data_IF_988381688966
#
_entry.id   IF_988381688966
#
_cell.length_a   1.000
_cell.length_b   1.000
_cell.length_c   1.000
_cell.angle_alpha   90.00
_cell.angle_beta   90.00
_cell.angle_gamma   90.00
#
_symmetry.space_group_name_H-M   'P 1'
#
loop_
_entity.id
_entity.type
_entity.pdbx_description
1 polymer ?
#
# COMPACT_ATOMS: atom_id res chain seq x y z
N UNK A 1 25.34 20.54 73.27
CA UNK A 1 25.60 19.24 73.09
C UNK A 1 26.40 19.65 71.71
N UNK A 2 27.87 19.13 72.03
CA UNK A 2 28.88 18.51 71.00
C UNK A 2 29.29 19.46 69.81
N UNK A 3 30.48 20.31 70.23
CA UNK A 3 31.82 20.34 68.80
C UNK A 3 32.31 19.03 68.39
N UNK A 4 32.84 19.27 67.18
CA UNK A 4 34.08 20.33 67.38
C UNK A 4 34.32 19.77 65.40
N UNK A 5 35.06 21.17 65.07
CA UNK A 5 36.16 22.08 65.05
C UNK A 5 36.38 21.31 63.59
N UNK A 6 37.11 22.45 62.58
CA UNK A 6 37.81 22.44 61.29
C UNK A 6 39.24 22.86 61.89
N UNK A 7 40.20 21.78 61.38
CA UNK A 7 41.62 21.86 61.81
C UNK A 7 42.22 22.96 60.26
N UNK A 8 42.71 24.09 60.84
CA UNK A 8 43.90 25.04 59.97
C UNK A 8 45.13 24.44 60.20
N UNK A 9 45.87 23.78 59.17
CA UNK A 9 47.20 23.49 59.71
C UNK A 9 48.53 23.99 58.57
N UNK A 10 49.41 24.88 58.73
CA UNK A 10 50.22 25.70 58.13
C UNK A 10 51.40 25.13 58.17
N UNK A 11 52.23 25.95 57.06
CA UNK A 11 53.25 25.50 57.15
C UNK A 11 54.54 24.62 56.94
N UNK A 12 55.11 24.95 55.72
CA UNK A 12 56.64 25.04 55.65
C UNK A 12 57.24 25.49 54.10
N UNK A 13 57.97 26.35 54.45
CA UNK A 13 59.14 27.08 53.52
C UNK A 13 60.09 26.36 53.43
N UNK A 14 60.72 26.13 52.43
CA UNK A 14 62.14 25.97 52.64
C UNK A 14 62.71 26.94 51.80
N UNK A 15 64.12 27.05 52.78
CA UNK A 15 65.27 27.90 52.78
C UNK A 15 66.23 27.84 51.07
N UNK A 16 66.24 29.70 51.00
CA UNK A 16 66.93 30.07 49.81
C UNK A 16 68.57 29.11 50.56
N UNK A 17 69.40 28.57 49.36
CA UNK A 17 70.81 28.76 49.36
C UNK A 17 71.50 29.62 48.27
N UNK A 18 72.38 30.26 48.48
CA UNK A 18 73.27 30.98 47.39
C UNK A 18 74.62 30.00 46.84
N UNK A 19 75.11 30.84 46.18
CA UNK A 19 76.01 30.70 45.28
C UNK A 19 76.52 29.51 44.68
N UNK A 20 76.70 29.26 42.90
CA UNK A 20 78.00 29.76 42.53
C UNK A 20 78.17 29.54 41.44
N UNK A 21 78.71 30.80 40.63
CA UNK A 21 79.34 30.91 39.27
C UNK A 21 80.47 29.32 38.34
N UNK A 22 79.66 29.24 36.91
CA UNK A 22 80.56 28.67 36.18
C UNK A 22 80.19 28.26 35.16
N UNK A 23 81.11 28.07 33.86
CA UNK A 23 80.69 28.46 32.24
C UNK A 23 80.05 27.92 31.42
N UNK A 24 79.56 28.66 30.92
CA UNK A 24 78.73 28.51 29.38
C UNK A 24 79.34 26.92 28.32
N UNK A 25 78.34 26.01 28.34
CA UNK A 25 78.47 25.31 26.60
C UNK A 25 77.20 25.10 26.54
N UNK A 26 77.23 24.85 25.06
CA UNK A 26 75.74 24.85 24.32
C UNK A 26 75.06 23.50 24.49
N UNK A 27 73.94 23.82 25.31
CA UNK A 27 72.98 22.81 24.90
C UNK A 27 71.78 22.63 23.90
N UNK A 28 71.65 21.25 23.73
CA UNK A 28 71.01 21.39 22.05
C UNK A 28 69.49 21.63 23.05
N UNK A 29 68.54 21.74 21.83
CA UNK A 29 66.86 22.30 21.82
C UNK A 29 66.34 20.68 22.16
N UNK A 30 66.27 20.24 23.69
CA UNK A 30 65.21 19.50 24.05
C UNK A 30 63.92 19.42 24.79
N UNK A 31 63.11 19.12 23.54
CA UNK A 31 61.92 18.57 23.85
C UNK A 31 61.10 19.29 25.18
N UNK A 32 60.67 19.76 25.01
CA UNK A 32 59.58 20.04 25.84
C UNK A 32 58.01 20.30 25.71
N UNK A 33 57.73 19.70 24.28
CA UNK A 33 56.68 19.57 23.20
C UNK A 33 56.04 18.32 24.02
N UNK A 34 56.35 17.45 24.43
CA UNK A 34 55.66 16.08 24.41
C UNK A 34 55.05 16.21 25.66
N UNK A 35 54.95 16.77 26.88
CA UNK A 35 54.33 17.09 27.87
C UNK A 35 53.09 17.62 28.13
N UNK A 36 53.15 18.25 26.96
CA UNK A 36 51.67 19.51 26.90
C UNK A 36 50.83 18.08 25.90
N UNK A 37 51.53 17.24 25.37
CA UNK A 37 50.39 16.59 24.26
C UNK A 37 49.93 15.35 24.88
N UNK A 38 50.97 14.65 26.04
CA UNK A 38 50.49 14.02 26.45
C UNK A 38 49.01 14.43 27.66
N UNK A 39 49.06 15.83 28.20
CA UNK A 39 48.34 16.12 29.13
C UNK A 39 46.60 16.73 28.15
N UNK A 40 47.02 17.08 26.87
CA UNK A 40 46.35 17.35 26.05
C UNK A 40 45.21 15.89 25.17
N UNK A 41 45.77 14.71 25.05
CA UNK A 41 45.28 13.44 25.10
C UNK A 41 44.82 12.76 26.60
N UNK A 42 45.17 13.08 27.49
CA UNK A 42 44.32 12.32 28.86
C UNK A 42 42.82 13.67 28.76
N UNK A 43 43.16 14.75 28.73
CA UNK A 43 41.85 15.61 28.45
C UNK A 43 40.85 15.51 27.37
N UNK A 44 41.12 14.78 26.19
CA UNK A 44 40.58 14.33 25.56
C UNK A 44 40.18 13.09 25.48
N UNK A 45 40.86 12.00 25.55
CA UNK A 45 40.08 10.59 26.27
C UNK A 45 38.61 10.83 27.31
N UNK A 46 39.56 11.89 28.60
CA UNK A 46 38.16 12.06 29.55
C UNK A 46 37.14 12.93 29.26
N UNK A 47 37.19 13.61 28.22
CA UNK A 47 35.89 14.25 27.40
C UNK A 47 35.05 13.25 26.53
N UNK A 48 36.12 12.11 25.68
CA UNK A 48 35.17 11.32 25.18
C UNK A 48 34.59 10.62 26.14
N UNK A 49 34.84 9.89 27.34
CA UNK A 49 34.32 9.13 28.06
C UNK A 49 33.17 9.60 28.72
N UNK A 50 33.45 10.85 29.09
CA UNK A 50 31.86 11.54 29.48
C UNK A 50 31.05 11.46 28.58
N UNK A 51 31.24 12.12 27.40
CA UNK A 51 30.69 11.76 26.08
C UNK A 51 29.81 10.71 25.43
N UNK A 52 30.88 9.57 25.62
CA UNK A 52 30.19 8.07 25.75
C UNK A 52 29.52 7.51 26.53
N UNK A 53 30.00 7.94 27.96
CA UNK A 53 29.21 8.02 29.37
C UNK A 53 27.26 8.38 28.76
N UNK A 54 26.94 9.78 28.18
CA UNK A 54 26.06 10.45 27.85
C UNK A 54 25.28 9.97 26.80
N UNK A 55 25.63 9.18 25.80
CA UNK A 55 25.36 8.78 24.56
C UNK A 55 24.67 7.59 25.25
N UNK A 56 25.70 6.49 26.18
CA UNK A 56 24.96 5.19 26.74
C UNK A 56 23.82 5.41 27.47
N UNK A 57 23.65 6.58 28.60
CA UNK A 57 23.20 7.05 29.14
C UNK A 57 21.48 7.56 28.67
N UNK A 58 21.74 8.60 27.08
CA UNK A 58 21.15 8.49 26.05
C UNK A 58 19.65 7.49 25.99
N UNK A 59 21.04 6.38 25.31
CA UNK A 59 20.52 5.09 24.73
C UNK A 59 19.54 4.29 25.27
N UNK A 60 19.51 4.54 26.69
CA UNK A 60 19.05 3.51 28.14
C UNK A 60 17.84 4.50 28.39
N UNK A 61 17.78 5.54 27.90
CA UNK A 61 17.06 6.16 28.18
C UNK A 61 16.05 6.52 26.75
N UNK A 62 16.15 5.36 25.99
CA UNK A 62 14.55 4.88 25.29
C UNK A 62 13.98 4.32 26.49
N UNK A 63 13.09 5.41 26.57
CA UNK A 63 12.97 5.41 28.52
C UNK A 63 11.43 4.84 28.37
N UNK A 64 11.12 4.18 29.66
CA UNK A 64 9.76 4.05 30.35
C UNK A 64 8.76 5.06 29.54
N UNK A 65 9.26 6.41 29.30
CA UNK A 65 8.27 7.40 28.35
C UNK A 65 7.55 7.16 27.20
N UNK A 66 8.65 6.31 26.07
CA UNK A 66 8.61 5.89 24.96
C UNK A 66 7.56 4.48 24.72
N UNK A 67 7.65 3.78 25.91
CA UNK A 67 7.16 2.41 25.98
C UNK A 67 5.60 3.43 26.18
N UNK A 68 5.69 4.51 27.53
CA UNK A 68 4.23 4.84 27.36
C UNK A 68 3.58 5.56 26.32
N UNK A 69 4.35 6.13 25.36
CA UNK A 69 3.68 7.23 24.36
C UNK A 69 2.77 5.83 23.30
N UNK A 70 4.23 4.71 22.94
CA UNK A 70 3.75 3.66 22.22
C UNK A 70 2.99 2.79 22.44
N UNK A 71 2.17 2.80 23.81
CA UNK A 71 0.88 2.14 24.45
C UNK A 71 -0.11 3.11 24.18
N UNK A 72 0.01 4.59 24.35
CA UNK A 72 -0.83 5.13 24.20
C UNK A 72 -1.19 5.62 22.65
N UNK A 73 0.08 5.62 21.66
CA UNK A 73 -0.46 5.70 20.59
C UNK A 73 -1.53 4.25 19.33
N UNK A 74 -0.54 3.26 20.34
CA UNK A 74 -1.10 2.61 20.21
C UNK A 74 -2.90 2.24 20.44
N UNK A 75 -3.05 2.52 21.66
CA UNK A 75 -5.01 2.70 22.36
C UNK A 75 -5.37 3.55 21.52
N UNK A 76 -4.78 4.84 20.81
CA UNK A 76 -5.84 5.80 20.26
C UNK A 76 -5.64 5.03 18.66
N UNK A 77 -4.80 3.89 18.37
CA UNK A 77 -5.23 3.65 17.11
C UNK A 77 -6.27 2.29 17.17
N UNK A 78 -5.76 1.81 18.11
CA UNK A 78 -7.33 0.71 18.67
C UNK A 78 -8.68 1.14 18.72
N UNK A 79 -8.89 2.03 19.61
CA UNK A 79 -9.44 3.16 19.32
C UNK A 79 -10.66 4.05 18.22
N UNK A 80 -9.15 4.22 17.14
CA UNK A 80 -10.07 4.62 16.11
C UNK A 80 -10.38 3.80 14.77
N UNK A 81 -9.63 2.70 15.36
CA UNK A 81 -9.96 1.33 14.52
C UNK A 81 -12.08 0.87 14.50
N UNK A 82 -11.90 0.63 16.14
CA UNK A 82 -13.16 0.40 16.68
C UNK A 82 -14.20 1.57 16.41
N UNK A 83 -13.84 3.07 16.55
CA UNK A 83 -14.77 3.27 15.89
C UNK A 83 -15.22 4.01 14.29
N UNK A 84 -14.03 3.15 13.49
CA UNK A 84 -14.46 2.92 12.64
C UNK A 84 -15.21 1.89 11.86
N UNK A 85 -15.03 0.62 12.74
CA UNK A 85 -15.48 -0.58 12.30
C UNK A 85 -17.18 -0.57 13.29
N UNK A 86 -17.59 0.42 13.71
CA UNK A 86 -18.83 0.66 14.34
C UNK A 86 -19.32 1.05 13.45
N UNK A 87 -18.69 2.47 12.63
CA UNK A 87 -19.46 3.57 11.41
C UNK A 87 -19.98 2.47 9.98
N UNK A 88 -18.95 1.26 9.97
CA UNK A 88 -18.90 0.59 8.91
C UNK A 88 -19.76 -0.91 8.98
N UNK A 89 -20.36 -0.67 10.81
CA UNK A 89 -21.38 -2.04 11.06
C UNK A 89 -22.62 -1.83 10.06
N UNK A 90 -23.11 -0.56 10.14
CA UNK A 90 -24.38 -0.77 9.09
C UNK A 90 -24.12 -1.30 7.73
N UNK A 91 -23.18 -0.89 7.35
CA UNK A 91 -22.95 -0.97 5.62
C UNK A 91 -22.68 -2.58 5.99
N UNK A 92 -21.35 -3.15 6.86
CA UNK A 92 -21.12 -4.94 6.86
C UNK A 92 -22.53 -5.52 7.12
N UNK A 93 -23.56 -5.04 7.82
CA UNK A 93 -24.78 -5.90 8.10
C UNK A 93 -25.55 -5.93 6.83
N UNK A 94 -25.75 -4.45 6.58
CA UNK A 94 -26.06 -4.40 4.90
C UNK A 94 -26.04 -5.57 3.82
N UNK A 95 -24.69 -5.65 3.95
CA UNK A 95 -24.19 -6.71 3.26
C UNK A 95 -24.36 -8.19 3.06
N UNK A 96 -23.95 -8.47 4.45
CA UNK A 96 -23.94 -9.74 5.10
C UNK A 96 -25.61 -10.29 5.33
N UNK A 97 -26.51 -9.52 5.58
CA UNK A 97 -27.83 -10.14 5.03
C UNK A 97 -28.43 -10.20 3.60
N UNK A 98 -27.99 -10.11 3.12
CA UNK A 98 -28.05 -10.38 1.51
C UNK A 98 -27.68 -11.85 0.93
N UNK A 99 -26.82 -12.54 2.50
CA UNK A 99 -26.38 -13.57 2.44
C UNK A 99 -26.53 -14.78 3.44
N UNK A 100 -27.31 -14.53 4.49
CA UNK A 100 -27.11 -14.75 5.62
C UNK A 100 -28.74 -15.47 5.04
N UNK A 101 -29.29 -16.96 5.65
CA UNK A 101 -30.56 -17.10 5.63
C UNK A 101 -31.09 -17.04 7.01
N UNK A 102 -30.57 -17.15 8.32
CA UNK A 102 -31.03 -17.08 9.43
C UNK A 102 -29.61 -16.32 10.43
N UNK A 103 -30.00 -15.59 11.37
CA UNK A 103 -29.67 -14.76 12.24
C UNK A 103 -28.04 -15.33 12.70
N UNK A 104 -27.66 -16.45 12.95
CA UNK A 104 -26.94 -17.09 13.08
C UNK A 104 -25.85 -16.87 12.15
N UNK A 105 -26.16 -17.56 10.64
CA UNK A 105 -25.11 -16.76 9.62
C UNK A 105 -24.96 -15.41 9.56
N UNK A 106 -26.21 -14.34 9.62
CA UNK A 106 -25.52 -13.17 9.72
C UNK A 106 -24.34 -12.54 10.86
N UNK A 107 -24.80 -13.62 11.98
CA UNK A 107 -23.41 -13.62 12.93
C UNK A 107 -22.54 -13.31 12.10
N UNK A 108 -22.32 -14.89 11.65
CA UNK A 108 -21.20 -15.59 11.01
C UNK A 108 -20.56 -14.63 10.26
N UNK A 109 -21.47 -14.09 9.22
CA UNK A 109 -20.67 -13.88 8.16
C UNK A 109 -20.48 -12.22 8.57
N UNK A 110 -21.24 -11.40 9.50
CA UNK A 110 -20.60 -10.04 9.80
C UNK A 110 -19.14 -10.48 10.88
N UNK A 111 -18.99 -11.44 11.73
CA UNK A 111 -17.68 -11.35 12.10
C UNK A 111 -16.56 -11.78 11.03
N UNK A 112 -16.79 -12.54 9.93
CA UNK A 112 -15.98 -12.64 8.95
C UNK A 112 -15.92 -11.40 8.34
N UNK A 113 -16.90 -10.62 7.82
CA UNK A 113 -16.77 -9.40 7.08
C UNK A 113 -15.90 -8.16 7.75
N UNK A 114 -15.88 -8.16 9.16
CA UNK A 114 -15.09 -7.53 10.10
C UNK A 114 -13.70 -7.95 10.24
N UNK A 115 -12.99 -9.21 10.04
CA UNK A 115 -12.48 -9.85 10.17
C UNK A 115 -11.49 -8.93 9.05
N UNK A 116 -12.12 -9.46 7.93
CA UNK A 116 -11.31 -8.87 6.57
C UNK A 116 -11.12 -7.91 6.36
N UNK A 117 -12.10 -6.71 6.92
CA UNK A 117 -12.39 -5.32 6.84
C UNK A 117 -11.37 -4.94 7.61
N UNK A 118 -10.44 -5.12 8.14
CA UNK A 118 -8.98 -5.15 9.19
C UNK A 118 -8.22 -5.65 9.02
N UNK A 119 -8.22 -6.64 8.32
CA UNK A 119 -6.74 -7.36 7.81
C UNK A 119 -6.58 -6.10 6.25
N UNK A 120 -7.67 -5.88 5.90
CA UNK A 120 -7.67 -5.52 3.94
C UNK A 120 -7.25 -3.74 4.29
N UNK A 121 -7.19 -3.05 5.92
CA UNK A 121 -7.19 -1.92 5.85
C UNK A 121 -5.85 -1.62 5.55
N UNK A 122 -4.85 -2.02 5.81
CA UNK A 122 -3.43 -1.13 5.59
C UNK A 122 -3.57 -1.22 4.37
N UNK A 123 -4.19 -2.17 3.40
CA UNK A 123 -4.42 -2.01 1.71
C UNK A 123 -5.13 -0.80 1.60
N UNK A 124 -6.35 -0.10 2.20
CA UNK A 124 -6.67 1.03 1.62
C UNK A 124 -5.87 2.44 2.01
N UNK A 125 -6.01 3.40 1.01
CA UNK A 125 -5.06 4.25 0.14
C UNK A 125 -6.48 5.55 0.49
N UNK A 126 -5.89 6.24 1.43
CA UNK A 126 -6.87 7.22 1.36
C UNK A 126 -6.92 8.45 0.68
N UNK A 127 -6.34 8.61 -0.32
CA UNK A 127 -5.49 9.48 -1.68
C UNK A 127 -5.74 8.48 -2.40
N UNK A 128 -6.61 7.21 -2.34
CA UNK A 128 -6.73 6.66 -3.82
C UNK A 128 -8.27 6.55 -4.54
N UNK A 129 -8.96 7.87 -4.23
CA UNK A 129 -9.96 8.49 -4.63
C UNK A 129 -11.42 7.00 -4.43
N UNK A 130 -11.22 6.37 -4.01
CA UNK A 130 -12.63 5.70 -3.20
C UNK A 130 -12.62 5.96 -1.64
N UNK A 131 -13.78 6.41 -1.21
CA UNK A 131 -13.88 6.53 -0.01
C UNK A 131 -13.94 5.00 0.35
N UNK A 132 -13.41 4.65 2.30
CA UNK A 132 -13.59 3.93 2.88
C UNK A 132 -14.99 2.70 2.79
N UNK A 133 -16.29 3.88 2.98
CA UNK A 133 -17.20 2.61 2.82
C UNK A 133 -17.00 2.48 1.06
N UNK A 134 -17.02 2.68 0.08
CA UNK A 134 -16.86 2.18 -0.99
C UNK A 134 -15.84 1.29 -1.14
N UNK A 135 -14.58 1.44 -0.82
CA UNK A 135 -13.72 0.13 -0.75
C UNK A 135 -13.72 -1.20 0.09
N UNK A 136 -14.23 -0.59 1.12
CA UNK A 136 -14.86 -2.04 2.26
C UNK A 136 -16.09 -2.53 0.96
N UNK A 137 -16.99 -2.31 0.80
CA UNK A 137 -18.07 -2.70 -0.17
C UNK A 137 -18.25 -3.18 -0.86
N UNK A 138 -16.78 -2.99 -1.98
CA UNK A 138 -15.99 -3.74 -3.40
C UNK A 138 -15.36 -5.11 -2.65
N UNK A 139 -14.67 -4.52 -1.49
CA UNK A 139 -13.78 -6.03 -0.91
C UNK A 139 -14.78 -6.87 -0.62
N UNK A 140 -15.06 -6.43 0.48
CA UNK A 140 -16.42 -7.41 1.54
C UNK A 140 -16.98 -8.29 0.51
N UNK A 141 -17.83 -7.74 -0.47
CA UNK A 141 -18.68 -8.32 -1.73
C UNK A 141 -17.77 -10.14 -1.64
N UNK A 142 -16.54 -9.61 -2.80
CA UNK A 142 -15.99 -11.04 -3.23
C UNK A 142 -15.51 -11.65 -1.89
N UNK A 143 -15.38 -11.14 -0.38
CA UNK A 143 -14.72 -11.96 0.34
C UNK A 143 -15.96 -12.54 0.84
N UNK A 144 -17.27 -11.93 1.26
CA UNK A 144 -18.70 -12.67 1.83
C UNK A 144 -19.02 -13.88 0.73
N UNK A 145 -18.76 -13.76 -0.68
CA UNK A 145 -18.97 -14.98 -1.52
C UNK A 145 -18.69 -15.99 -1.49
N UNK A 146 -16.90 -15.65 -0.59
CA UNK A 146 -15.83 -16.68 -0.98
C UNK A 146 -16.00 -17.34 0.32
N UNK A 147 -16.62 -17.14 1.55
CA UNK A 147 -17.12 -16.88 2.86
C UNK A 147 -18.30 -18.28 2.97
N UNK A 148 -19.25 -17.72 2.14
CA UNK A 148 -20.57 -18.84 1.84
C UNK A 148 -19.97 -19.81 1.11
N UNK A 149 -19.52 -19.82 -0.19
CA UNK A 149 -18.68 -21.24 -0.88
C UNK A 149 -17.98 -21.68 -0.25
N UNK A 150 -17.35 -21.45 0.91
CA UNK A 150 -16.48 -22.48 2.39
C UNK A 150 -17.77 -23.23 3.06
N UNK A 151 -18.26 -22.27 3.30
CA UNK A 151 -19.32 -22.65 4.59
C UNK A 151 -20.39 -23.50 3.88
N UNK A 152 -20.44 -23.75 2.42
CA UNK A 152 -22.13 -24.19 1.61
C UNK A 152 -21.41 -24.75 0.38
N UNK A 153 -20.69 -25.42 0.29
CA UNK A 153 -19.99 -26.06 -0.68
C UNK A 153 -21.29 -27.02 -1.45
N UNK A 154 -21.87 -27.65 -0.83
CA UNK A 154 -23.24 -28.90 -1.21
C UNK A 154 -24.17 -27.80 -1.89
N UNK A 155 -24.62 -26.51 -1.48
CA UNK A 155 -26.59 -26.28 -1.69
C UNK A 155 -26.50 -25.54 -3.18
N UNK A 156 -27.32 -26.06 -3.74
CA UNK A 156 -27.75 -26.15 -5.49
C UNK A 156 -27.57 -24.21 -5.54
N UNK A 157 -27.08 -23.79 -6.49
CA UNK A 157 -27.08 -22.54 -6.57
C UNK A 157 -28.74 -22.24 -6.86
N UNK A 158 -28.66 -21.79 -5.69
CA UNK A 158 -30.27 -20.96 -5.64
C UNK A 158 -29.70 -19.12 -6.22
N UNK A 159 -29.15 -19.34 -7.79
CA UNK A 159 -29.23 -18.08 -8.90
C UNK A 159 -30.41 -17.10 -8.85
N UNK A 160 -31.35 -17.07 -8.08
CA UNK A 160 -32.37 -16.45 -7.94
C UNK A 160 -32.86 -16.74 -6.35
N UNK A 161 -33.00 -15.32 -5.68
CA UNK A 161 -34.04 -15.33 -4.83
C UNK A 161 -34.26 -14.00 -5.06
N UNK A 162 -36.08 -14.06 -4.95
CA UNK A 162 -36.77 -12.96 -4.90
C UNK A 162 -36.68 -11.95 -4.04
N UNK A 163 -36.83 -10.42 -4.46
CA UNK A 163 -36.64 -9.40 -4.09
C UNK A 163 -38.45 -9.11 -2.82
N UNK A 164 -39.52 -10.34 -2.72
CA UNK A 164 -40.51 -10.52 -2.84
C UNK A 164 -40.78 -11.10 -1.26
N UNK A 165 -39.50 -11.57 -0.69
CA UNK A 165 -39.29 -12.53 0.50
C UNK A 165 -39.38 -11.04 1.82
N UNK A 166 -39.42 -9.86 1.88
CA UNK A 166 -39.11 -8.97 2.40
C UNK A 166 -40.96 -9.20 3.18
N UNK A 167 -41.95 -9.20 2.44
CA UNK A 167 -43.15 -9.02 2.58
C UNK A 167 -43.79 -9.90 4.09
N UNK A 168 -43.18 -11.03 3.90
CA UNK A 168 -43.44 -12.34 4.77
C UNK A 168 -43.08 -12.32 6.36
N UNK A 169 -41.83 -10.72 6.07
CA UNK A 169 -41.67 -10.72 7.60
C UNK A 169 -42.53 -10.19 8.18
N UNK A 170 -43.63 -9.15 8.07
CA UNK A 170 -44.85 -8.15 8.92
C UNK A 170 -43.84 -7.22 9.45
N UNK A 171 -42.94 -6.98 8.83
CA UNK A 171 -42.24 -5.45 9.65
C UNK A 171 -43.09 -4.30 8.67
N UNK A 172 -43.19 -3.34 9.23
CA UNK A 172 -44.45 -2.84 8.52
C UNK A 172 -42.95 -1.35 8.21
N UNK A 173 -43.27 -0.71 6.71
CA UNK A 173 -42.09 -0.18 5.88
C UNK A 173 -41.70 0.96 6.66
N UNK A 174 -42.89 1.99 7.69
CA UNK A 174 -42.50 3.13 8.74
C UNK A 174 -40.89 3.04 9.24
N UNK A 175 -40.80 2.11 9.96
CA UNK A 175 -39.54 1.95 11.12
C UNK A 175 -38.02 1.87 9.85
N UNK A 176 -37.80 1.42 8.87
CA UNK A 176 -37.19 1.71 7.45
C UNK A 176 -36.89 3.19 7.31
N UNK A 177 -38.23 3.47 7.25
CA UNK A 177 -37.78 5.12 6.22
C UNK A 177 -37.63 5.96 7.74
N UNK A 178 -37.70 5.94 8.52
CA UNK A 178 -37.53 6.42 9.29
C UNK A 178 -35.97 6.96 10.01
N UNK A 179 -35.50 5.51 9.91
CA UNK A 179 -33.94 4.88 10.06
C UNK A 179 -33.10 5.78 9.01
N UNK A 180 -33.86 6.14 7.58
CA UNK A 180 -33.38 6.67 6.75
C UNK A 180 -33.64 8.29 6.86
N UNK A 181 -34.56 8.82 7.32
CA UNK A 181 -34.64 9.99 6.99
C UNK A 181 -34.02 10.96 8.27
N UNK A 182 -33.01 10.00 8.97
CA UNK A 182 -32.08 10.91 10.18
C UNK A 182 -30.59 11.19 9.77
N UNK A 183 -30.65 10.13 8.60
CA UNK A 183 -29.34 10.32 7.62
C UNK A 183 -29.82 11.18 6.14
N UNK A 184 -31.23 11.45 5.62
CA UNK A 184 -31.26 12.30 4.52
C UNK A 184 -30.77 13.71 5.53
N UNK A 185 -30.51 14.24 6.05
CA UNK A 185 -30.10 15.46 6.44
C UNK A 185 -29.09 16.07 5.60
N UNK A 186 -28.63 15.26 4.18
CA UNK A 186 -27.22 15.24 3.34
C UNK A 186 -27.97 16.09 2.25
N UNK A 187 -28.57 17.03 2.35
CA UNK A 187 -29.21 18.12 0.80
C UNK A 187 -28.04 18.16 -0.40
N UNK A 188 -26.88 17.75 0.15
CA UNK A 188 -25.95 17.52 -0.84
C UNK A 188 -25.94 16.28 -2.07
N UNK A 189 -26.65 15.24 -1.80
CA UNK A 189 -26.26 14.35 -2.81
C UNK A 189 -27.75 14.10 -3.83
N UNK A 190 -28.66 14.91 -3.41
CA UNK A 190 -29.98 14.97 -4.32
C UNK A 190 -29.70 16.03 -5.52
N UNK A 191 -29.49 17.15 -5.12
CA UNK A 191 -28.57 18.19 -5.69
C UNK A 191 -27.30 17.71 -7.16
N UNK A 192 -26.40 17.10 -6.31
CA UNK A 192 -25.27 16.49 -7.49
C UNK A 192 -26.09 15.89 -8.14
N UNK A 193 -26.56 14.59 -7.94
CA UNK A 193 -27.64 13.52 -9.18
C UNK A 193 -28.11 14.47 -10.06
N UNK A 194 -28.47 15.70 -10.20
CA UNK A 194 -29.70 16.37 -10.96
C UNK A 194 -28.78 17.77 -11.40
N UNK A 195 -27.49 18.04 -11.31
CA UNK A 195 -26.37 18.03 -11.99
C UNK A 195 -26.22 17.38 -13.13
N UNK A 196 -25.75 16.18 -12.28
CA UNK A 196 -25.00 15.41 -13.46
C UNK A 196 -26.46 15.00 -14.24
N UNK A 197 -27.59 14.96 -13.96
CA UNK A 197 -28.49 14.30 -15.21
C UNK A 197 -28.56 15.37 -16.10
N UNK A 198 -29.02 16.71 -16.04
CA UNK A 198 -28.37 17.87 -16.47
C UNK A 198 -27.22 18.27 -17.84
N UNK A 199 -26.01 17.31 -17.59
CA UNK A 199 -25.03 17.98 -18.51
C UNK A 199 -24.61 16.17 -19.04
N UNK A 200 -25.41 15.39 -19.33
CA UNK A 200 -24.78 14.15 -19.65
C UNK A 200 -25.74 14.48 -21.40
N UNK A 201 -25.82 13.72 -22.24
CA UNK A 201 -26.49 13.00 -23.09
C UNK A 201 -27.81 12.09 -22.85
N UNK A 202 -28.81 12.53 -23.25
CA UNK A 202 -30.17 11.98 -22.57
C UNK A 202 -30.31 10.49 -22.82
N UNK A 203 -29.73 10.15 -23.59
CA UNK A 203 -29.21 8.18 -23.71
C UNK A 203 -28.36 8.00 -22.64
N UNK A 204 -27.48 8.52 -21.79
CA UNK A 204 -26.66 8.55 -20.91
C UNK A 204 -27.08 8.76 -19.31
N UNK A 205 -28.02 9.52 -19.24
CA UNK A 205 -28.58 10.09 -18.32
C UNK A 205 -30.00 8.82 -18.01
N UNK A 206 -30.55 8.21 -19.42
CA UNK A 206 -31.79 7.38 -19.49
C UNK A 206 -30.86 6.00 -18.51
N UNK A 207 -30.08 5.69 -19.48
CA UNK A 207 -29.00 4.38 -18.97
C UNK A 207 -28.79 4.33 -17.18
N UNK A 208 -28.12 5.19 -16.63
CA UNK A 208 -28.29 5.61 -15.49
C UNK A 208 -29.01 5.31 -14.46
N UNK A 209 -30.08 6.47 -14.88
CA UNK A 209 -31.71 6.19 -14.10
C UNK A 209 -32.01 4.94 -14.06
N UNK A 210 -32.11 4.14 -15.51
CA UNK A 210 -32.77 2.71 -15.33
C UNK A 210 -31.49 1.48 -14.55
N UNK A 211 -29.89 2.11 -14.29
CA UNK A 211 -29.34 1.40 -13.47
C UNK A 211 -29.29 1.34 -11.62
N UNK A 212 -30.17 3.11 -11.69
CA UNK A 212 -30.25 3.39 -10.27
C UNK A 212 -31.34 2.64 -9.60
N UNK A 213 -32.41 2.23 -10.74
CA UNK A 213 -33.89 1.26 -10.33
C UNK A 213 -33.25 -0.15 -10.51
N UNK A 214 -32.34 -0.56 -10.58
CA UNK A 214 -32.31 -1.69 -10.61
C UNK A 214 -32.54 -2.60 -11.88
N UNK A 215 -32.95 -1.89 -13.04
CA UNK A 215 -33.29 -2.81 -14.15
C UNK A 215 -32.32 -3.05 -14.76
N UNK A 216 -31.59 -4.07 -14.29
CA UNK A 216 -30.60 -5.06 -15.35
C UNK A 216 -30.53 -6.02 -16.95
N UNK A 217 -31.63 -5.72 -17.22
CA UNK A 217 -32.23 -6.22 -18.42
C UNK A 217 -31.20 -5.68 -19.55
N UNK A 218 -31.31 -4.62 -19.63
CA UNK A 218 -30.74 -4.26 -21.09
C UNK A 218 -28.66 -3.59 -20.75
N UNK A 219 -28.25 -3.76 -19.43
CA UNK A 219 -27.01 -3.66 -19.18
C UNK A 219 -25.69 -4.45 -19.19
N UNK A 220 -26.62 -5.95 -20.27
CA UNK A 220 -25.43 -7.10 -19.54
C UNK A 220 -24.30 -7.05 -20.52
N UNK A 221 -23.86 -6.11 -21.71
CA UNK A 221 -22.62 -6.43 -22.25
C UNK A 221 -21.35 -6.01 -21.40
N UNK A 222 -20.40 -6.73 -21.64
CA UNK A 222 -18.77 -5.96 -21.33
C UNK A 222 -18.49 -4.55 -21.86
N UNK A 223 -19.52 -3.79 -23.10
CA UNK A 223 -19.32 -2.77 -23.09
C UNK A 223 -20.30 -1.72 -22.48
N UNK A 224 -21.16 -2.02 -22.14
CA UNK A 224 -22.29 -1.35 -21.22
C UNK A 224 -21.31 -1.11 -19.93
N UNK A 225 -21.15 -1.96 -19.35
CA UNK A 225 -19.73 -2.13 -17.67
C UNK A 225 -19.00 -1.30 -18.68
N UNK A 226 -18.10 -1.55 -19.51
CA UNK A 226 -16.63 -0.33 -20.02
C UNK A 226 -17.00 0.96 -20.04
N UNK A 227 -18.26 1.16 -20.63
CA UNK A 227 -18.65 2.53 -20.90
C UNK A 227 -19.24 3.44 -19.70
N UNK A 228 -20.09 2.80 -18.41
CA UNK A 228 -20.20 2.92 -17.04
C UNK A 228 -18.88 3.48 -16.37
N UNK A 229 -17.73 2.35 -16.31
CA UNK A 229 -16.70 2.91 -15.90
C UNK A 229 -16.00 4.12 -16.31
N UNK A 230 -16.40 4.65 -17.80
CA UNK A 230 -15.75 5.77 -18.60
C UNK A 230 -16.42 7.25 -18.11
N UNK A 231 -18.01 6.29 -18.18
CA UNK A 231 -18.40 7.55 -17.22
C UNK A 231 -18.49 8.36 -16.27
N UNK A 232 -18.11 7.36 -14.56
CA UNK A 232 -18.01 7.37 -14.06
C UNK A 232 -16.51 8.19 -13.60
N UNK A 233 -15.79 8.18 -14.97
CA UNK A 233 -14.50 8.57 -14.85
C UNK A 233 -14.72 10.32 -15.36
N UNK A 234 -15.96 10.30 -16.25
CA UNK A 234 -15.51 11.81 -16.84
C UNK A 234 -15.61 13.01 -15.58
N UNK A 235 -14.31 14.05 -16.32
CA UNK A 235 -14.86 15.26 -15.58
C UNK A 235 -15.81 16.09 -15.24
N UNK A 236 -17.19 15.78 -15.67
CA UNK A 236 -18.22 16.77 -15.26
C UNK A 236 -19.12 16.13 -14.32
N UNK A 237 -18.40 14.53 -13.86
CA UNK A 237 -19.35 13.59 -12.46
C UNK A 237 -18.86 14.49 -11.56
N UNK A 238 -18.15 15.60 -11.05
CA UNK A 238 -17.59 15.93 -9.66
C UNK A 238 -16.77 15.01 -9.46
N UNK A 239 -16.28 13.73 -10.02
CA UNK A 239 -14.97 13.03 -8.86
C UNK A 239 -14.11 14.00 -10.17
N UNK A 240 -13.25 14.47 -8.72
CA UNK A 240 -12.38 15.67 -8.92
C UNK A 240 -11.22 14.24 -9.85
N UNK A 241 -10.53 15.13 -10.50
CA UNK A 241 -9.16 14.48 -10.49
C UNK A 241 -8.04 14.98 -10.28
N UNK A 242 -8.25 14.35 -8.82
CA UNK A 242 -7.00 14.59 -8.31
C UNK A 242 -5.63 13.87 -8.44
N UNK A 243 -5.32 14.29 -9.91
CA UNK A 243 -3.60 13.98 -10.15
C UNK A 243 -3.21 12.06 -9.98
N UNK A 244 -4.49 10.94 -10.80
CA UNK A 244 -3.71 9.78 -11.03
C UNK A 244 -2.47 9.77 -11.50
N UNK A 245 -1.28 10.02 -10.41
CA UNK A 245 -0.22 10.05 -11.66
C UNK A 245 0.22 8.58 -11.79
N UNK A 246 -0.63 7.23 -11.00
CA UNK A 246 -0.24 6.44 -10.81
C UNK A 246 -1.26 4.72 -11.19
N UNK A 247 -2.19 5.57 -12.17
CA UNK A 247 -3.07 4.06 -12.67
C UNK A 247 -2.18 4.24 -14.25
N UNK A 248 -1.53 2.97 -14.09
CA UNK A 248 -1.23 2.45 -15.21
C UNK A 248 -2.04 2.80 -16.60
N UNK A 249 -1.25 3.19 -17.35
CA UNK A 249 -2.58 3.70 -18.89
C UNK A 249 -2.43 2.27 -20.07
N UNK A 250 -3.04 2.07 -20.24
CA UNK A 250 -3.54 0.80 -20.88
C UNK A 250 -2.45 1.26 -22.62
N UNK A 251 -1.88 0.21 -22.52
CA UNK A 251 -0.77 0.83 -24.09
C UNK A 251 -1.63 -0.74 -25.03
N UNK A 252 -1.63 -0.01 -26.20
CA UNK A 252 -2.05 -0.47 -27.58
C UNK A 252 -1.67 -1.59 -27.61
N UNK A 253 -2.38 -2.94 -27.61
CA UNK A 253 -2.09 -3.88 -27.80
C UNK A 253 -1.40 -4.28 -29.81
N UNK A 254 -0.03 -4.01 -29.62
CA UNK A 254 0.81 -4.49 -30.89
C UNK A 254 1.04 -5.76 -31.05
N UNK A 255 1.11 -6.38 -32.41
CA UNK A 255 1.52 -7.94 -32.77
C UNK A 255 3.03 -7.97 -32.03
N UNK A 256 3.25 -9.20 -31.51
CA UNK A 256 4.34 -9.54 -30.80
C UNK A 256 5.25 -9.36 -31.68
N UNK A 257 6.31 -8.56 -31.96
CA UNK A 257 7.50 -8.46 -32.64
C UNK A 257 8.45 -8.12 -31.65
N UNK A 258 9.89 -9.40 -31.78
CA UNK A 258 10.85 -9.42 -30.83
C UNK A 258 11.65 -8.04 -31.08
N UNK A 259 11.86 -7.57 -32.24
CA UNK A 259 12.79 -6.70 -32.10
C UNK A 259 11.96 -5.34 -31.59
N UNK A 260 10.83 -4.83 -32.14
CA UNK A 260 10.29 -3.79 -31.58
C UNK A 260 9.92 -3.86 -29.90
N UNK A 261 9.61 -5.18 -29.53
CA UNK A 261 9.40 -5.53 -28.06
C UNK A 261 10.84 -4.65 -27.14
N UNK A 262 11.76 -5.54 -28.13
CA UNK A 262 13.64 -5.09 -27.59
C UNK A 262 13.42 -4.16 -27.47
N UNK A 263 13.54 -3.03 -28.69
CA UNK A 263 13.67 -1.59 -28.57
C UNK A 263 13.10 -0.87 -27.55
N UNK A 264 11.40 -1.66 -27.49
CA UNK A 264 10.63 -0.73 -26.77
C UNK A 264 10.77 -1.34 -25.09
N UNK A 265 11.54 -2.34 -24.69
CA UNK A 265 12.07 -2.28 -23.12
C UNK A 265 13.07 -1.67 -22.95
N UNK A 266 13.68 -1.42 -24.43
CA UNK A 266 15.29 -1.09 -23.51
C UNK A 266 15.28 0.87 -23.55
N UNK A 267 14.43 1.06 -24.18
CA UNK A 267 13.64 2.47 -23.56
C UNK A 267 13.07 2.42 -22.55
N UNK A 268 12.39 1.38 -21.95
CA UNK A 268 11.77 1.53 -21.04
C UNK A 268 11.60 0.38 -19.87
N UNK A 269 13.12 0.63 -19.68
CA UNK A 269 13.44 -0.76 -19.09
C UNK A 269 12.32 -1.08 -17.66
N UNK A 270 11.70 0.24 -16.47
CA UNK A 270 11.26 0.08 -15.57
C UNK A 270 9.75 0.48 -16.27
N UNK A 271 8.98 -1.05 -15.81
CA UNK A 271 7.62 -1.05 -15.84
C UNK A 271 6.65 0.14 -15.11
N UNK A 272 5.43 0.43 -15.66
CA UNK A 272 4.48 1.61 -14.93
C UNK A 272 3.87 0.73 -13.62
N UNK A 273 3.78 1.91 -12.38
CA UNK A 273 3.23 1.28 -11.70
C UNK A 273 2.03 0.43 -11.56
N UNK A 274 1.90 -0.60 -10.56
CA UNK A 274 0.47 -1.14 -10.53
C UNK A 274 0.21 -1.57 -12.08
N UNK A 275 0.89 -1.60 -12.98
CA UNK A 275 0.28 -2.03 -14.08
C UNK A 275 -0.62 -3.84 -13.75
N UNK A 276 0.27 -4.45 -13.51
CA UNK A 276 -0.62 -5.68 -13.10
C UNK A 276 -1.86 -6.05 -12.69
N UNK A 277 -2.48 -4.49 -12.20
CA UNK A 277 -4.07 -4.81 -11.97
C UNK A 277 -4.48 -4.17 -13.28
N UNK A 278 -4.35 -4.19 -14.41
CA UNK A 278 -4.82 -4.30 -16.04
C UNK A 278 -4.11 -5.71 -16.38
N UNK A 279 -3.60 -6.07 -15.67
CA UNK A 279 -3.65 -7.54 -16.25
C UNK A 279 -4.80 -8.31 -16.60
N UNK A 280 -4.73 -8.93 -18.10
CA UNK A 280 -5.92 -10.03 -18.52
C UNK A 280 -5.64 -11.27 -18.03
N UNK A 281 -4.44 -11.43 -17.65
CA UNK A 281 -4.38 -12.90 -16.43
C UNK A 281 -4.81 -12.64 -15.27
N UNK A 282 -5.07 -11.29 -14.60
CA UNK A 282 -5.12 -10.86 -13.57
C UNK A 282 -6.25 -11.85 -12.81
N UNK A 283 -5.79 -12.85 -11.91
CA UNK A 283 -7.12 -13.83 -11.10
C UNK A 283 -7.32 -15.00 -12.28
N UNK A 284 -6.61 -15.42 -13.45
CA UNK A 284 -6.27 -16.43 -13.18
C UNK A 284 -5.16 -17.72 -12.76
N UNK A 285 -5.59 -18.57 -12.94
CA UNK A 285 -4.11 -19.99 -12.32
C UNK A 285 -2.57 -19.50 -12.73
N UNK A 286 -2.13 -19.42 -11.85
CA UNK A 286 -0.41 -18.79 -11.98
C UNK A 286 -0.09 -20.11 -12.83
N UNK A 287 -0.30 -21.82 -12.86
CA UNK A 287 0.50 -22.28 -13.29
C UNK A 287 0.01 -22.67 -15.13
N UNK A 288 -0.91 -21.70 -16.01
CA UNK A 288 -1.41 -21.49 -17.00
C UNK A 288 0.09 -20.79 -17.73
N UNK A 289 0.53 -20.10 -16.97
CA UNK A 289 1.29 -19.25 -17.30
C UNK A 289 2.87 -19.47 -17.25
N UNK A 290 3.05 -20.06 -16.17
CA UNK A 290 4.25 -20.52 -15.71
C UNK A 290 4.44 -22.16 -15.43
N UNK A 291 3.68 -22.51 -16.19
CA UNK A 291 4.06 -23.79 -16.44
C UNK A 291 5.41 -24.76 -15.64
N UNK A 292 5.43 -26.03 -15.49
CA UNK A 292 6.63 -26.69 -15.31
C UNK A 292 7.66 -27.04 -16.71
N UNK A 293 8.79 -26.90 -16.64
CA UNK A 293 9.94 -27.03 -17.63
C UNK A 293 9.24 -27.91 -18.78
N UNK A 294 9.12 -27.82 -19.78
CA UNK A 294 9.02 -28.62 -20.93
C UNK A 294 7.15 -28.96 -21.42
N UNK A 295 6.80 -28.21 -20.66
CA UNK A 295 5.32 -28.54 -21.07
C UNK A 295 4.77 -27.39 -21.78
N UNK A 296 4.02 -27.39 -23.41
CA UNK A 296 3.49 -26.10 -23.99
C UNK A 296 2.85 -25.31 -23.41
N UNK A 297 2.77 -23.61 -23.97
CA UNK A 297 1.41 -22.98 -23.89
C UNK A 297 0.19 -23.03 -24.10
N UNK A 298 -0.75 -23.28 -23.68
CA UNK A 298 -1.99 -23.70 -24.40
C UNK A 298 -1.91 -22.10 -25.17
N UNK A 299 -2.76 -22.35 -26.41
CA UNK A 299 -2.97 -21.29 -27.63
C UNK A 299 -3.92 -19.99 -26.47
N UNK A 300 -4.67 -21.01 -26.11
CA UNK A 300 -5.83 -19.65 -25.12
C UNK A 300 -4.69 -18.77 -23.94
N UNK A 301 -3.68 -19.41 -23.92
CA UNK A 301 -2.92 -18.58 -23.33
C UNK A 301 -2.01 -17.65 -23.77
N UNK A 302 -1.45 -17.88 -24.96
CA UNK A 302 -0.89 -17.22 -26.04
C UNK A 302 -1.45 -15.89 -26.35
N UNK A 303 -3.11 -16.30 -26.40
CA UNK A 303 -3.63 -15.04 -27.43
C UNK A 303 -4.26 -13.97 -26.02
N UNK A 304 -4.54 -14.46 -24.91
CA UNK A 304 -4.29 -13.48 -23.75
C UNK A 304 -3.30 -12.44 -24.02
N UNK A 305 -1.90 -13.88 -23.48
CA UNK A 305 -1.03 -12.37 -23.46
C UNK A 305 -0.99 -11.60 -24.74
N UNK A 306 -1.24 -11.95 -26.08
CA UNK A 306 -0.84 -11.15 -27.23
C UNK A 306 -2.06 -10.02 -27.39
N UNK A 307 -2.98 -9.58 -26.85
CA UNK A 307 -4.01 -9.32 -26.46
C UNK A 307 -4.33 -7.92 -25.38
N UNK A 308 -3.58 -8.55 -24.44
CA UNK A 308 -3.35 -7.82 -23.15
C UNK A 308 -2.28 -6.62 -23.35
N UNK A 309 -3.45 -5.38 -22.71
CA UNK A 309 -2.71 -3.87 -22.66
C UNK A 309 -1.98 -3.27 -21.96
N UNK A 310 -1.23 -4.39 -21.15
CA UNK A 310 0.34 -4.16 -20.22
C UNK A 310 1.09 -5.17 -20.69
N UNK A 311 0.87 -5.87 -21.89
CA UNK A 311 1.76 -6.64 -22.49
C UNK A 311 3.49 -6.29 -22.86
N UNK A 312 3.70 -5.04 -22.99
CA UNK A 312 4.71 -4.46 -23.04
C UNK A 312 5.46 -3.86 -21.25
N UNK A 313 4.79 -3.65 -20.36
CA UNK A 313 5.42 -3.59 -19.42
C UNK A 313 5.39 -4.69 -18.17
N UNK A 314 4.21 -5.97 -18.57
CA UNK A 314 4.68 -7.19 -18.19
C UNK A 314 6.16 -7.95 -18.93
N UNK A 315 6.40 -7.42 -20.14
CA UNK A 315 7.78 -7.97 -20.72
C UNK A 315 8.88 -7.50 -20.10
N UNK A 316 8.96 -5.95 -19.61
CA UNK A 316 9.82 -5.59 -19.08
C UNK A 316 10.48 -6.22 -17.98
N UNK A 317 9.05 -6.10 -16.94
CA UNK A 317 9.44 -6.64 -15.29
C UNK A 317 10.17 -8.06 -15.39
N UNK A 318 9.34 -8.74 -16.72
CA UNK A 318 10.06 -10.31 -16.75
C UNK A 318 11.50 -10.27 -17.77
N UNK A 319 11.91 -9.22 -18.06
CA UNK A 319 13.25 -9.03 -18.93
C UNK A 319 14.19 -8.78 -17.53
N UNK A 320 14.01 -8.11 -16.93
CA UNK A 320 14.56 -7.91 -15.25
C UNK A 320 14.85 -9.25 -14.45
N UNK A 321 13.98 -9.92 -14.27
CA UNK A 321 13.59 -11.38 -13.72
C UNK A 321 13.95 -12.61 -14.03
N UNK A 322 15.43 -12.86 -13.95
CA UNK A 322 15.62 -14.01 -14.38
C UNK A 322 14.89 -15.61 -13.93
N UNK A 323 14.85 -15.56 -12.92
CA UNK A 323 14.41 -16.42 -11.90
C UNK A 323 13.12 -17.42 -12.42
N UNK A 324 12.32 -16.34 -12.85
CA UNK A 324 10.75 -17.27 -13.80
C UNK A 324 10.60 -17.46 -14.57
N UNK A 325 10.95 -18.78 -14.76
CA UNK A 325 10.65 -19.19 -16.03
C UNK A 325 8.69 -19.62 -15.91
N UNK A 326 8.26 -18.80 -17.31
CA UNK A 326 7.04 -18.81 -17.53
C UNK A 326 7.06 -17.53 -18.88
N UNK A 327 5.35 -17.56 -19.46
CA UNK A 327 5.10 -16.40 -20.43
C UNK A 327 5.18 -14.80 -19.48
N UNK A 328 5.87 -13.95 -20.22
CA UNK A 328 6.10 -12.57 -19.59
C UNK A 328 5.60 -11.40 -21.30
N UNK A 329 4.48 -10.80 -21.40
CA UNK A 329 4.43 -10.28 -22.35
C UNK A 329 3.96 -10.89 -23.66
N UNK A 330 3.69 -11.95 -23.54
CA UNK A 330 3.22 -13.09 -24.79
C UNK A 330 4.78 -14.08 -25.17
N UNK A 331 6.16 -13.90 -24.75
CA UNK A 331 6.83 -14.41 -25.03
C UNK A 331 7.69 -15.73 -24.08
N UNK A 332 7.99 -16.17 -24.59
CA UNK A 332 8.63 -17.44 -23.38
C UNK A 332 9.90 -17.24 -23.13
N UNK A 333 10.69 -18.05 -21.89
CA UNK A 333 12.13 -17.70 -21.17
C UNK A 333 13.14 -17.75 -22.59
N UNK A 334 12.40 -18.47 -24.04
CA UNK A 334 13.70 -18.21 -25.19
C UNK A 334 13.86 -17.13 -25.56
N UNK A 335 12.90 -16.68 -26.18
CA UNK A 335 12.59 -15.20 -26.53
C UNK A 335 13.04 -13.67 -25.75
N UNK A 336 12.54 -13.94 -24.19
CA UNK A 336 12.78 -12.98 -23.27
C UNK A 336 14.70 -12.81 -23.21
N UNK A 337 15.59 -14.47 -23.59
CA UNK A 337 16.87 -14.27 -23.65
C UNK A 337 17.62 -14.33 -24.80
N UNK A 338 16.42 -13.91 -25.64
CA UNK A 338 16.75 -13.22 -26.65
C UNK A 338 17.05 -11.58 -26.55
N UNK A 339 15.64 -11.36 -26.20
CA UNK A 339 16.08 -9.78 -26.18
C UNK A 339 17.23 -9.19 -24.95
N UNK A 340 16.89 -9.39 -24.05
CA UNK A 340 18.14 -9.70 -22.72
C UNK A 340 20.20 -9.62 -23.64
N UNK A 341 20.15 -10.78 -24.31
CA UNK A 341 21.44 -10.64 -25.15
C UNK A 341 21.43 -9.28 -25.65
N UNK A 342 20.55 -8.64 -27.08
CA UNK A 342 19.98 -7.75 -27.71
C UNK A 342 20.40 -6.53 -26.88
N UNK A 343 19.82 -6.48 -25.63
CA UNK A 343 19.93 -5.09 -24.50
C UNK A 343 20.90 -5.18 -24.26
N UNK A 344 22.04 -6.37 -24.21
CA UNK A 344 23.29 -6.30 -23.59
C UNK A 344 24.24 -5.77 -24.64
N UNK A 345 24.24 -6.06 -25.73
CA UNK A 345 25.11 -5.69 -27.07
C UNK A 345 25.00 -4.47 -27.74
N UNK A 346 24.06 -4.11 -27.30
CA UNK A 346 23.66 -2.33 -27.44
C UNK A 346 24.45 -1.33 -26.44
N UNK A 347 23.90 -1.67 -25.62
CA UNK A 347 25.02 -1.02 -23.85
C UNK A 347 26.58 -1.12 -24.29
N UNK A 348 27.20 -1.93 -24.65
CA UNK A 348 28.56 -2.33 -25.02
C UNK A 348 29.00 -1.55 -26.03
N UNK A 349 27.92 -1.06 -26.93
CA UNK A 349 28.45 -0.64 -28.00
C UNK A 349 28.60 0.75 -27.46
N UNK A 350 27.71 1.17 -26.56
CA UNK A 350 27.80 3.15 -26.43
C UNK A 350 28.65 3.46 -25.33
N UNK A 351 29.32 2.11 -24.52
CA UNK A 351 30.15 2.42 -23.89
C UNK A 351 32.06 2.35 -24.15
N UNK A 352 32.16 2.01 -25.57
CA UNK A 352 33.18 2.05 -26.04
C UNK A 352 33.67 3.19 -27.16
N UNK A 353 32.68 3.90 -27.78
CA UNK A 353 33.02 5.58 -28.05
C UNK A 353 32.92 6.23 -27.12
#
# INVERSE_FOLDING_TARGET
MRSPQRGVHRAKAPKVALCSTGPSGPTAPGCMTTRNNHQRHQLHEQLLAVHRAGLAAAATVETAANRIVRRRAIREGDRALEDLLRDLDGLLRYFARRFAHDHHDLEDLMQTARLHAVRALPSWQPNGGATIATWVATFLHSELRSAIRRIRPHHEVLTSFDINALDDLGLEPCVVEQAFEFVESATDTGDRLDRLHSTLDPHDALHLAEMARGDVGAAGSAWARGRVRALVAHPTSGVMQTTATSSPFPRPSTPIDIDADTAWVAANPEPQPNWTVLARCAGDEQADYFPPRGVAYADSTIERCRTCPVRLDCLAAGSQDSTWPGMWGGHPLRARTAIRKAMRTKHSKVTTK
#
